data_IF_561238703076
#
_entry.id   IF_561238703076
#
_cell.length_a   1.000
_cell.length_b   1.000
_cell.length_c   1.000
_cell.angle_alpha   90.00
_cell.angle_beta   90.00
_cell.angle_gamma   90.00
#
_symmetry.space_group_name_H-M   'P 1'
#
loop_
_entity.id
_entity.type
_entity.pdbx_description
1 polymer ?
#
# COMPACT_ATOMS: atom_id res chain seq x y z
N UNK A 1 -73.75 -39.65 22.49
CA UNK A 1 -72.54 -39.27 21.92
C UNK A 1 -72.23 -40.44 20.38
N UNK A 2 -73.40 -39.55 19.62
CA UNK A 2 -72.89 -38.64 19.10
C UNK A 2 -72.18 -38.36 17.99
N UNK A 3 -73.10 -39.08 16.45
CA UNK A 3 -72.57 -38.84 15.12
C UNK A 3 -72.49 -37.96 14.51
N UNK A 4 -73.00 -36.54 15.03
CA UNK A 4 -72.65 -35.25 14.92
C UNK A 4 -71.23 -34.49 15.32
N UNK A 5 -70.52 -35.11 16.12
CA UNK A 5 -69.53 -34.53 17.27
C UNK A 5 -68.35 -34.81 15.95
N UNK A 6 -68.61 -36.30 15.49
CA UNK A 6 -67.49 -36.88 14.55
C UNK A 6 -67.44 -36.51 13.56
N UNK A 7 -68.69 -36.06 12.49
CA UNK A 7 -68.80 -35.37 11.65
C UNK A 7 -68.02 -33.70 11.61
N UNK A 8 -68.26 -33.57 12.82
CA UNK A 8 -67.59 -31.80 12.92
C UNK A 8 -66.36 -31.84 12.97
N UNK A 9 -65.77 -33.03 13.57
CA UNK A 9 -64.42 -32.95 13.71
C UNK A 9 -63.57 -33.60 12.77
N UNK A 10 -64.25 -34.31 11.50
CA UNK A 10 -63.74 -34.53 10.17
C UNK A 10 -64.12 -33.23 9.27
N UNK A 11 -64.62 -32.49 9.14
CA UNK A 11 -64.84 -31.30 8.62
C UNK A 11 -63.99 -30.64 9.25
N UNK A 12 -63.59 -29.74 10.38
CA UNK A 12 -62.57 -29.16 11.29
C UNK A 12 -61.33 -29.78 10.33
N UNK A 13 -60.81 -31.21 10.67
CA UNK A 13 -59.86 -32.24 10.44
C UNK A 13 -59.38 -30.95 8.66
N UNK A 14 -60.32 -31.64 7.76
CA UNK A 14 -60.24 -31.53 6.30
C UNK A 14 -59.66 -30.22 5.90
N UNK A 15 -60.66 -28.52 6.95
CA UNK A 15 -60.51 -27.61 6.72
C UNK A 15 -59.23 -26.87 7.35
N UNK A 16 -58.57 -27.34 8.21
CA UNK A 16 -57.10 -27.03 9.11
C UNK A 16 -55.66 -27.76 7.62
N UNK A 17 -56.15 -28.86 7.09
CA UNK A 17 -55.67 -29.92 6.15
C UNK A 17 -55.22 -28.92 4.95
N UNK A 18 -56.37 -28.83 4.59
CA UNK A 18 -56.46 -28.05 2.97
C UNK A 18 -55.88 -26.55 3.37
N UNK A 19 -56.06 -25.95 4.58
CA UNK A 19 -55.43 -24.88 4.90
C UNK A 19 -53.78 -24.80 4.51
N UNK A 20 -52.80 -26.06 5.70
CA UNK A 20 -51.92 -26.33 5.63
C UNK A 20 -51.51 -26.51 4.18
N UNK A 21 -52.02 -27.46 3.54
CA UNK A 21 -52.10 -27.95 2.04
C UNK A 21 -51.49 -26.36 1.06
N UNK A 22 -52.46 -25.65 0.96
CA UNK A 22 -52.84 -24.28 0.57
C UNK A 22 -51.60 -23.59 0.92
N UNK A 23 -51.21 -23.25 2.13
CA UNK A 23 -49.61 -22.61 2.54
C UNK A 23 -48.68 -23.32 1.93
N UNK A 24 -48.33 -24.31 2.32
CA UNK A 24 -47.38 -25.17 1.93
C UNK A 24 -47.07 -24.77 0.20
N UNK A 25 -48.07 -25.03 -0.64
CA UNK A 25 -48.07 -25.02 -2.06
C UNK A 25 -47.99 -23.18 -2.81
N UNK A 26 -48.33 -22.28 -1.85
CA UNK A 26 -48.09 -20.81 -1.84
C UNK A 26 -46.51 -21.17 -1.70
N UNK A 27 -46.23 -21.56 -0.43
CA UNK A 27 -44.83 -21.52 -0.18
C UNK A 27 -44.06 -21.57 -0.89
N UNK A 28 -44.08 -23.07 -1.85
CA UNK A 28 -43.21 -23.63 -2.86
C UNK A 28 -43.05 -22.91 -4.12
N UNK A 29 -44.54 -22.00 -4.75
CA UNK A 29 -44.39 -21.28 -5.45
C UNK A 29 -43.84 -19.70 -5.12
N UNK A 30 -43.97 -19.39 -4.17
CA UNK A 30 -43.03 -18.15 -4.00
C UNK A 30 -41.13 -18.66 -4.04
N UNK A 31 -40.97 -19.80 -3.04
CA UNK A 31 -39.90 -20.17 -3.17
C UNK A 31 -38.97 -20.76 -4.59
N UNK A 32 -39.90 -21.38 -5.95
CA UNK A 32 -39.50 -21.05 -7.14
C UNK A 32 -39.45 -19.83 -7.95
N UNK A 33 -40.48 -19.24 -7.51
CA UNK A 33 -39.92 -18.00 -8.70
C UNK A 33 -39.03 -17.18 -7.58
N UNK A 34 -38.13 -16.65 -6.36
CA UNK A 34 -37.04 -16.47 -6.28
C UNK A 34 -36.11 -17.30 -6.18
N UNK A 35 -35.79 -18.62 -7.02
CA UNK A 35 -34.99 -19.09 -7.38
C UNK A 35 -34.44 -19.15 -8.74
N UNK A 36 -35.84 -18.71 -9.28
CA UNK A 36 -36.23 -18.22 -10.80
C UNK A 36 -35.23 -16.73 -11.37
N UNK A 37 -35.76 -16.00 -10.39
CA UNK A 37 -35.21 -14.54 -10.01
C UNK A 37 -33.52 -14.64 -9.67
N UNK A 38 -33.48 -15.36 -8.56
CA UNK A 38 -31.78 -15.38 -8.08
C UNK A 38 -30.90 -15.85 -9.39
N UNK A 39 -31.55 -16.64 -9.97
CA UNK A 39 -30.82 -17.47 -11.45
C UNK A 39 -30.82 -16.28 -12.76
N UNK A 40 -31.72 -15.50 -12.76
CA UNK A 40 -31.35 -14.64 -13.66
C UNK A 40 -31.16 -13.57 -13.31
N UNK A 41 -30.23 -13.04 -11.91
CA UNK A 41 -29.69 -11.51 -11.11
C UNK A 41 -28.16 -12.22 -10.75
N UNK A 42 -27.78 -13.99 -10.88
CA UNK A 42 -26.21 -14.70 -11.17
C UNK A 42 -26.14 -14.02 -12.52
N UNK A 43 -26.62 -14.35 -13.42
CA UNK A 43 -26.27 -14.52 -15.10
C UNK A 43 -26.25 -12.71 -15.62
N UNK A 44 -26.94 -11.84 -14.77
CA UNK A 44 -27.35 -10.74 -14.74
C UNK A 44 -25.90 -10.01 -14.53
N UNK A 45 -25.54 -9.66 -13.11
CA UNK A 45 -24.24 -9.83 -12.14
C UNK A 45 -23.12 -10.02 -12.92
N UNK A 46 -23.05 -11.19 -13.43
CA UNK A 46 -21.69 -11.87 -14.13
C UNK A 46 -21.74 -10.97 -15.47
N UNK A 47 -22.66 -11.18 -16.19
CA UNK A 47 -22.51 -9.62 -17.32
C UNK A 47 -21.75 -8.69 -17.21
N UNK A 48 -22.60 -8.09 -16.31
CA UNK A 48 -22.26 -6.78 -15.74
C UNK A 48 -20.92 -6.50 -15.00
N UNK A 49 -20.37 -7.06 -14.50
CA UNK A 49 -19.04 -8.12 -13.98
C UNK A 49 -18.18 -8.29 -15.33
N UNK A 50 -18.46 -9.10 -16.40
CA UNK A 50 -17.39 -8.86 -17.54
C UNK A 50 -17.84 -7.69 -18.10
N UNK A 51 -18.44 -7.39 -17.91
CA UNK A 51 -18.36 -5.39 -18.92
C UNK A 51 -17.59 -4.69 -18.28
N UNK A 52 -17.69 -4.21 -16.97
CA UNK A 52 -16.80 -3.64 -16.27
C UNK A 52 -15.18 -4.02 -15.67
N UNK A 53 -15.50 -5.37 -15.87
CA UNK A 53 -13.84 -6.05 -15.84
C UNK A 53 -12.99 -6.16 -17.35
N UNK A 54 -13.82 -5.61 -18.55
CA UNK A 54 -13.10 -5.94 -19.73
C UNK A 54 -11.94 -5.59 -19.86
N UNK A 55 -10.84 -5.06 -19.38
CA UNK A 55 -9.80 -4.08 -19.29
C UNK A 55 -8.60 -4.98 -18.22
N UNK A 56 -9.42 -5.97 -17.57
CA UNK A 56 -8.33 -6.74 -16.17
C UNK A 56 -8.23 -8.16 -17.46
N UNK A 57 -6.90 -8.64 -16.56
CA UNK A 57 -6.50 -10.02 -17.02
C UNK A 57 -7.03 -10.71 -17.10
N UNK A 58 -7.19 -11.69 -17.84
CA UNK A 58 -8.06 -12.87 -18.07
C UNK A 58 -9.11 -14.10 -17.07
N UNK A 59 -7.59 -14.54 -16.09
CA UNK A 59 -8.12 -15.03 -14.94
C UNK A 59 -8.26 -14.32 -13.96
N UNK A 60 -7.69 -13.19 -13.45
CA UNK A 60 -8.51 -12.37 -12.32
C UNK A 60 -9.54 -11.75 -13.04
N UNK A 61 -10.13 -11.94 -13.70
CA UNK A 61 -11.81 -11.38 -14.24
C UNK A 61 -12.37 -12.72 -14.24
N UNK A 62 -12.13 -13.75 -14.51
CA UNK A 62 -12.81 -15.30 -14.55
C UNK A 62 -13.37 -15.25 -12.82
N UNK A 63 -12.26 -15.30 -12.04
CA UNK A 63 -12.22 -15.50 -10.70
C UNK A 63 -13.20 -14.07 -10.13
N UNK A 64 -13.28 -13.16 -10.73
CA UNK A 64 -14.02 -12.17 -9.88
C UNK A 64 -15.42 -12.17 -10.27
N UNK A 65 -15.68 -12.84 -11.54
CA UNK A 65 -17.15 -13.04 -12.01
C UNK A 65 -17.31 -14.38 -11.00
N UNK A 66 -16.87 -15.01 -10.84
CA UNK A 66 -16.90 -16.30 -9.90
C UNK A 66 -17.61 -16.09 -9.02
N UNK A 67 -16.77 -15.54 -7.43
CA UNK A 67 -16.93 -14.80 -6.26
C UNK A 67 -18.21 -13.58 -6.89
N UNK A 68 -18.56 -13.07 -7.30
CA UNK A 68 -19.75 -12.29 -7.75
C UNK A 68 -21.11 -13.17 -8.17
N UNK A 69 -21.39 -14.02 -8.75
CA UNK A 69 -21.64 -15.26 -8.97
C UNK A 69 -22.53 -16.00 -7.60
N UNK A 70 -21.12 -16.31 -6.67
CA UNK A 70 -21.68 -17.46 -5.80
C UNK A 70 -22.13 -16.30 -4.88
N UNK A 71 -21.49 -15.36 -4.77
CA UNK A 71 -22.06 -14.38 -3.67
C UNK A 71 -23.42 -13.87 -3.89
N UNK A 72 -23.85 -13.48 -5.18
CA UNK A 72 -25.58 -13.56 -5.22
C UNK A 72 -26.36 -15.11 -5.09
N UNK A 73 -25.73 -15.92 -5.79
CA UNK A 73 -26.06 -17.19 -5.56
C UNK A 73 -26.89 -17.73 -4.12
N UNK A 74 -25.82 -17.50 -2.69
CA UNK A 74 -25.78 -17.15 -1.49
C UNK A 74 -26.93 -16.44 -0.97
N UNK A 75 -27.03 -15.34 -1.28
CA UNK A 75 -27.58 -14.42 -0.99
C UNK A 75 -29.10 -15.04 -1.18
N UNK A 76 -29.03 -15.19 -2.53
CA UNK A 76 -30.58 -15.51 -2.98
C UNK A 76 -30.88 -17.14 -2.17
N UNK A 77 -30.28 -18.02 -1.93
CA UNK A 77 -30.86 -19.04 -1.49
C UNK A 77 -30.82 -18.66 -0.19
N UNK A 78 -30.72 -18.57 0.41
CA UNK A 78 -30.90 -17.81 2.16
C UNK A 78 -32.56 -16.91 2.06
N UNK A 79 -32.43 -16.53 0.84
CA UNK A 79 -34.32 -16.09 0.49
C UNK A 79 -34.87 -16.70 0.22
N UNK A 80 -34.64 -17.93 -0.60
CA UNK A 80 -35.59 -19.06 -0.34
C UNK A 80 -35.80 -19.93 0.80
N UNK A 81 -34.69 -20.65 1.30
CA UNK A 81 -34.79 -20.79 2.78
C UNK A 81 -35.54 -20.21 3.28
N UNK A 82 -35.83 -18.93 3.65
CA UNK A 82 -36.53 -17.86 4.59
C UNK A 82 -38.26 -18.26 3.92
N UNK A 83 -38.25 -17.91 2.85
CA UNK A 83 -39.32 -18.27 2.83
C UNK A 83 -40.36 -20.25 2.47
N UNK A 84 -39.22 -20.73 2.73
CA UNK A 84 -40.17 -22.20 3.20
C UNK A 84 -40.07 -22.44 4.45
N UNK A 85 -39.71 -21.21 5.25
CA UNK A 85 -40.29 -21.62 6.81
C UNK A 85 -39.03 -22.14 7.59
N UNK A 86 -37.87 -22.22 6.67
CA UNK A 86 -36.52 -22.43 7.86
C UNK A 86 -36.09 -21.07 8.10
N UNK A 87 -35.37 -21.45 9.46
CA UNK A 87 -34.76 -20.53 10.04
C UNK A 87 -33.65 -20.25 9.85
N UNK A 88 -33.29 -19.27 9.08
CA UNK A 88 -32.35 -18.66 8.19
C UNK A 88 -31.43 -18.18 9.31
N UNK A 89 -30.96 -17.74 10.45
CA UNK A 89 -30.40 -17.09 11.47
C UNK A 89 -29.40 -18.16 11.74
N UNK A 90 -29.16 -19.37 11.75
CA UNK A 90 -28.21 -20.25 11.98
C UNK A 90 -27.26 -20.46 10.31
N UNK A 91 -28.05 -20.23 9.40
CA UNK A 91 -26.98 -20.42 8.14
C UNK A 91 -26.66 -19.02 8.04
N UNK A 92 -27.24 -17.81 8.11
CA UNK A 92 -26.44 -16.64 7.86
C UNK A 92 -25.53 -16.38 9.08
N UNK A 93 -25.68 -16.93 10.37
CA UNK A 93 -24.33 -16.80 11.16
C UNK A 93 -23.28 -17.57 10.57
N UNK A 94 -22.95 -18.86 9.96
CA UNK A 94 -22.08 -19.86 9.71
C UNK A 94 -21.50 -18.86 8.31
N UNK A 95 -22.27 -18.56 7.05
CA UNK A 95 -22.10 -17.99 6.29
C UNK A 95 -21.47 -16.30 6.48
N UNK A 96 -21.88 -15.42 7.45
CA UNK A 96 -21.18 -14.30 8.20
C UNK A 96 -19.72 -14.91 8.75
N UNK A 97 -19.66 -16.44 9.69
CA UNK A 97 -18.25 -16.42 9.91
C UNK A 97 -17.44 -16.82 8.75
N UNK A 98 -17.71 -17.39 7.58
CA UNK A 98 -16.76 -17.77 6.43
C UNK A 98 -16.41 -16.67 6.17
N UNK A 99 -17.26 -15.47 5.39
CA UNK A 99 -16.95 -14.53 4.91
C UNK A 99 -15.79 -13.59 6.39
N UNK A 100 -16.27 -13.85 7.06
CA UNK A 100 -15.25 -13.26 8.40
C UNK A 100 -13.94 -13.81 7.62
N UNK A 101 -13.78 -15.17 8.13
CA UNK A 101 -12.59 -15.67 7.93
C UNK A 101 -11.67 -15.57 6.51
N UNK A 102 -12.76 -15.35 5.75
CA UNK A 102 -11.98 -14.79 4.28
C UNK A 102 -11.78 -13.55 4.04
N UNK A 103 -12.15 -12.85 4.97
CA UNK A 103 -11.82 -11.23 4.76
C UNK A 103 -10.62 -10.67 5.33
N UNK A 104 -10.20 -11.73 6.64
CA UNK A 104 -9.38 -11.54 7.63
C UNK A 104 -8.32 -11.95 6.87
N UNK A 105 -8.22 -13.15 5.85
CA UNK A 105 -7.31 -13.90 5.20
C UNK A 105 -6.73 -12.82 4.26
N UNK A 106 -7.57 -11.76 3.15
CA UNK A 106 -7.44 -11.37 2.27
C UNK A 106 -7.35 -9.83 3.25
N UNK A 107 -7.17 -9.51 4.39
CA UNK A 107 -7.13 -8.28 4.75
C UNK A 107 -5.36 -7.77 4.53
N UNK A 108 -4.16 -8.33 4.63
CA UNK A 108 -3.19 -7.31 4.04
C UNK A 108 -3.22 -7.36 2.30
N UNK A 109 -4.05 -8.21 1.15
CA UNK A 109 -4.07 -8.15 0.29
C UNK A 109 -4.70 -6.38 0.38
N UNK A 110 -5.89 -6.77 1.13
CA UNK A 110 -7.05 -5.27 0.54
C UNK A 110 -6.17 -3.95 0.97
N UNK A 111 -5.16 -4.13 1.85
CA UNK A 111 -4.34 -3.03 3.12
C UNK A 111 -3.44 -2.77 2.00
N UNK A 112 -3.10 -3.49 0.76
CA UNK A 112 -1.67 -3.10 0.21
C UNK A 112 -2.45 -2.48 -1.07
N UNK A 113 -3.26 -2.91 -1.93
CA UNK A 113 -4.35 -2.45 -2.80
C UNK A 113 -4.73 -0.66 -1.74
N UNK A 114 -5.16 -0.71 -1.23
CA UNK A 114 -5.62 0.76 -0.49
C UNK A 114 -4.08 1.44 -0.28
N UNK A 115 -3.37 1.44 -0.16
CA UNK A 115 -1.60 2.23 0.30
C UNK A 115 -1.89 2.33 -1.05
N UNK A 116 -1.56 1.42 -2.28
CA UNK A 116 -1.52 1.33 -3.44
C UNK A 116 -2.43 2.77 -4.24
N UNK A 117 -3.33 2.84 -4.10
CA UNK A 117 -4.18 4.00 -4.24
C UNK A 117 -4.16 5.60 -3.39
N UNK A 118 -3.83 5.09 -2.30
CA UNK A 118 -3.25 6.55 -1.70
C UNK A 118 -2.15 6.14 -1.63
N UNK A 119 -0.99 5.94 -2.41
CA UNK A 119 0.36 6.12 -3.19
C UNK A 119 0.27 7.52 -4.26
N UNK A 120 -0.84 6.60 -5.12
CA UNK A 120 -1.10 7.16 -6.33
C UNK A 120 -1.37 8.38 -6.05
N UNK A 121 -2.86 8.29 -5.48
CA UNK A 121 -3.32 9.65 -4.81
C UNK A 121 -2.73 11.13 -4.80
N UNK A 122 -2.10 10.89 -3.21
CA UNK A 122 -1.22 11.76 -2.04
C UNK A 122 0.25 11.58 -3.19
N UNK A 123 0.80 10.86 -4.06
CA UNK A 123 1.98 11.13 -4.88
C UNK A 123 2.86 11.72 -3.54
N UNK A 124 3.23 10.91 -2.11
CA UNK A 124 4.57 11.33 -1.45
C UNK A 124 5.77 11.34 -1.98
N UNK A 125 5.79 10.62 -3.72
CA UNK A 125 6.87 10.41 -4.11
C UNK A 125 6.19 9.62 -5.23
N UNK A 126 7.01 9.78 -6.36
CA UNK A 126 7.04 9.98 -7.94
C UNK A 126 7.73 8.45 -8.85
N UNK A 127 7.45 8.28 -10.01
CA UNK A 127 8.42 7.39 -10.72
C UNK A 127 9.78 8.26 -10.84
N UNK A 128 10.83 7.37 -10.66
CA UNK A 128 12.34 8.15 -10.71
C UNK A 128 12.82 8.73 -10.07
N UNK A 129 12.13 9.18 -8.16
CA UNK A 129 12.24 9.81 -7.36
C UNK A 129 13.51 7.95 -6.53
N UNK A 130 14.47 8.32 -6.28
CA UNK A 130 15.30 7.86 -5.06
C UNK A 130 14.51 7.89 -3.45
N UNK A 131 14.09 6.89 -3.17
CA UNK A 131 13.88 6.73 -2.22
C UNK A 131 14.20 5.37 -1.48
N UNK A 132 14.53 5.51 0.07
CA UNK A 132 14.69 4.62 1.16
C UNK A 132 13.51 4.82 2.63
N UNK A 133 12.54 3.70 2.36
CA UNK A 133 11.95 2.45 3.40
C UNK A 133 11.46 1.61 3.51
N UNK A 134 11.25 0.52 4.08
CA UNK A 134 10.59 -0.32 4.39
C UNK A 134 11.50 -1.46 4.43
N UNK A 135 13.01 -0.80 4.69
CA UNK A 135 14.12 -1.75 5.11
C UNK A 135 14.39 -1.95 3.76
N UNK A 136 14.65 -0.68 2.11
CA UNK A 136 14.79 -0.86 0.85
C UNK A 136 15.12 0.66 0.22
N UNK A 137 16.13 0.71 -0.46
CA UNK A 137 16.47 1.64 -0.83
C UNK A 137 16.72 1.87 -2.55
N UNK A 138 16.04 3.08 -3.10
CA UNK A 138 16.18 2.43 -4.65
C UNK A 138 15.39 3.68 -5.42
N UNK A 139 15.65 4.02 -6.78
CA UNK A 139 15.00 4.93 -7.56
C UNK A 139 13.72 4.12 -7.47
N UNK A 140 12.41 5.09 -7.72
CA UNK A 140 11.05 4.29 -7.80
C UNK A 140 11.20 4.01 -9.51
N UNK A 141 10.85 2.18 -9.79
CA UNK A 141 10.92 2.42 -11.33
C UNK A 141 9.24 2.26 -11.54
N UNK A 142 8.61 1.30 -10.93
CA UNK A 142 7.11 1.78 -10.88
C UNK A 142 5.83 1.44 -9.91
N UNK A 143 4.86 2.44 -9.86
CA UNK A 143 3.98 2.11 -8.88
C UNK A 143 2.80 1.43 -9.12
N UNK A 144 2.69 0.01 -8.33
CA UNK A 144 1.96 -0.95 -8.71
C UNK A 144 0.40 -0.81 -7.70
N UNK A 145 -0.48 -1.56 -8.33
CA UNK A 145 -1.87 -1.74 -7.42
C UNK A 145 -1.51 -2.48 -5.85
N UNK A 146 -0.49 -3.25 -6.26
CA UNK A 146 0.18 -4.16 -4.51
C UNK A 146 0.70 -3.53 -4.39
N UNK A 147 2.31 -3.80 -4.92
CA UNK A 147 3.52 -3.29 -4.73
C UNK A 147 4.27 -1.74 -5.99
N UNK A 148 5.15 -1.55 -5.14
CA UNK A 148 6.40 -0.66 -5.74
C UNK A 148 7.26 -1.17 -6.13
N UNK A 149 7.87 -1.02 -7.36
CA UNK A 149 9.14 -1.76 -7.82
C UNK A 149 10.43 -0.35 -7.78
N UNK A 150 11.16 -1.29 -6.62
CA UNK A 150 12.69 -0.25 -6.87
C UNK A 150 13.49 -0.42 -7.46
N UNK A 151 14.68 0.40 -8.43
CA UNK A 151 15.69 -0.42 -9.05
C UNK A 151 16.76 0.64 -8.22
N UNK A 152 18.19 -0.36 -7.67
CA UNK A 152 18.92 -0.11 -6.57
C UNK A 152 20.18 0.47 -7.23
N UNK A 153 21.19 1.15 -6.78
CA UNK A 153 22.42 1.80 -7.98
C UNK A 153 23.27 0.65 -8.32
N UNK A 154 23.15 -0.34 -8.17
CA UNK A 154 23.99 -1.69 -8.11
C UNK A 154 22.74 -2.63 -9.38
N UNK A 155 21.82 -1.91 -9.88
CA UNK A 155 20.76 -2.41 -10.71
C UNK A 155 20.16 -3.66 -10.28
N UNK A 156 19.74 -4.10 -9.11
CA UNK A 156 19.11 -5.15 -8.56
C UNK A 156 17.34 -4.53 -8.36
N UNK A 157 16.39 -5.40 -8.75
CA UNK A 157 15.29 -5.25 -8.64
C UNK A 157 14.58 -5.35 -6.85
N UNK A 158 14.15 -4.03 -6.45
CA UNK A 158 13.40 -4.66 -5.08
C UNK A 158 11.90 -4.60 -5.33
N UNK A 159 11.18 -5.52 -5.05
CA UNK A 159 9.93 -5.55 -5.05
C UNK A 159 9.17 -5.28 -3.37
N UNK A 160 8.63 -4.07 -3.37
CA UNK A 160 8.13 -3.59 -1.57
C UNK A 160 6.42 -3.73 -2.01
N UNK A 161 5.57 -4.49 -0.87
CA UNK A 161 4.52 -4.40 -0.39
C UNK A 161 4.60 -2.76 -0.68
N UNK A 162 3.00 -2.63 -0.82
CA UNK A 162 2.89 -0.67 -0.85
C UNK A 162 2.28 -0.44 0.51
N UNK A 163 1.88 -1.44 1.45
CA UNK A 163 1.77 -1.17 2.54
C UNK A 163 2.49 -0.96 3.88
N UNK A 164 3.45 -1.52 3.25
CA UNK A 164 4.89 -1.28 4.14
C UNK A 164 5.26 0.23 3.97
N UNK A 165 5.55 0.65 2.29
CA UNK A 165 5.79 2.01 1.98
C UNK A 165 4.89 3.08 2.80
N UNK A 166 3.59 2.74 2.58
CA UNK A 166 2.01 3.39 3.07
C UNK A 166 2.73 3.81 4.61
N UNK A 167 2.87 2.76 5.14
CA UNK A 167 2.96 2.33 6.87
C UNK A 167 4.15 3.55 7.71
N UNK A 168 5.48 3.30 6.61
CA UNK A 168 6.45 3.46 7.56
C UNK A 168 7.15 5.13 6.96
N UNK A 169 7.72 5.58 7.84
CA UNK A 169 8.32 6.77 7.56
C UNK A 169 9.56 6.37 5.99
N UNK A 170 9.36 7.10 5.27
CA UNK A 170 9.83 7.59 3.73
C UNK A 170 11.03 8.59 3.94
N UNK A 171 11.82 8.36 3.48
CA UNK A 171 12.87 9.12 3.14
C UNK A 171 12.83 9.43 1.30
N UNK A 172 12.60 10.81 1.13
CA UNK A 172 12.68 11.21 -0.17
C UNK A 172 13.74 11.76 -1.00
N UNK A 173 15.13 11.63 -1.14
CA UNK A 173 16.20 12.49 -1.68
C UNK A 173 15.88 13.19 -2.69
N UNK A 174 15.25 12.91 -3.59
CA UNK A 174 15.42 13.37 -4.94
C UNK A 174 14.37 14.51 -5.38
N UNK A 175 13.24 14.12 -4.33
CA UNK A 175 12.25 15.30 -4.45
C UNK A 175 12.42 17.03 -4.31
N UNK A 176 13.46 17.37 -3.45
CA UNK A 176 13.70 18.68 -2.79
C UNK A 176 15.03 19.25 -4.31
N UNK A 177 15.47 18.45 -4.90
CA UNK A 177 16.32 18.61 -6.19
C UNK A 177 17.74 19.06 -5.84
N UNK A 178 17.81 19.50 -4.63
CA UNK A 178 19.27 19.81 -4.10
C UNK A 178 19.11 18.96 -2.31
N UNK A 179 20.46 18.73 -2.03
CA UNK A 179 21.24 17.99 -0.86
C UNK A 179 22.94 18.54 -0.88
N UNK A 180 22.77 18.50 0.97
CA UNK A 180 23.50 18.80 1.72
C UNK A 180 24.13 17.40 1.98
N UNK A 181 25.56 18.09 1.46
CA UNK A 181 26.99 16.84 2.04
C UNK A 181 27.05 17.11 3.11
N UNK A 182 27.10 16.10 4.23
CA UNK A 182 27.83 16.57 5.52
C UNK A 182 29.11 15.57 5.94
N UNK A 183 30.26 16.85 5.63
CA UNK A 183 31.71 15.89 6.29
C UNK A 183 32.26 16.56 7.41
N UNK A 184 32.66 15.54 7.83
CA UNK A 184 33.45 15.84 9.21
C UNK A 184 34.64 15.61 9.19
N UNK A 185 35.78 16.55 9.27
CA UNK A 185 37.15 17.00 8.84
C UNK A 185 37.86 17.39 9.89
N UNK A 186 38.78 16.04 10.54
CA UNK A 186 39.63 16.29 11.27
C UNK A 186 40.77 16.79 10.66
N UNK A 187 41.12 18.47 11.69
CA UNK A 187 42.22 19.55 11.38
C UNK A 187 43.75 19.03 12.60
N UNK A 188 43.33 18.25 13.52
CA UNK A 188 43.98 18.09 14.36
C UNK A 188 44.37 19.85 15.31
N UNK A 189 45.72 19.89 15.63
CA UNK A 189 46.38 21.24 16.08
C UNK A 189 46.69 22.13 15.22
N UNK A 190 45.83 22.39 13.64
CA UNK A 190 46.37 23.11 12.58
C UNK A 190 45.11 24.06 13.03
N UNK A 191 45.94 25.87 12.76
CA UNK A 191 44.86 26.93 13.42
C UNK A 191 43.68 26.87 12.48
N UNK A 192 42.59 27.06 13.52
CA UNK A 192 40.89 27.10 13.03
C UNK A 192 40.69 28.01 11.91
N UNK A 193 40.39 29.28 12.15
CA UNK A 193 40.46 30.19 11.41
C UNK A 193 41.20 29.91 9.47
N UNK A 194 42.06 29.96 9.42
CA UNK A 194 42.80 29.84 8.31
C UNK A 194 42.56 28.58 7.85
N UNK A 195 41.97 27.29 8.22
CA UNK A 195 41.81 26.08 7.38
C UNK A 195 40.70 26.15 7.03
N UNK A 196 39.65 27.06 7.67
CA UNK A 196 38.08 27.66 7.49
C UNK A 196 38.03 27.86 6.30
N UNK A 197 38.77 29.18 6.14
CA UNK A 197 39.03 30.26 5.10
C UNK A 197 39.62 29.12 3.93
N UNK A 198 40.33 28.87 4.14
CA UNK A 198 41.19 27.81 2.98
C UNK A 198 39.81 27.04 2.24
N UNK A 199 39.66 25.78 3.30
CA UNK A 199 38.26 24.77 3.23
C UNK A 199 37.28 25.66 2.39
N UNK A 200 36.41 26.50 2.69
CA UNK A 200 35.61 27.87 2.05
C UNK A 200 36.21 27.92 0.42
N UNK A 201 36.97 28.60 0.31
CA UNK A 201 37.73 29.01 -0.62
C UNK A 201 38.00 27.86 -1.69
N UNK A 202 38.09 26.82 -1.66
CA UNK A 202 38.58 25.43 -2.29
C UNK A 202 37.38 25.16 -2.71
N UNK A 203 36.50 24.96 -2.17
CA UNK A 203 34.77 24.44 -2.05
C UNK A 203 33.70 25.11 -2.74
N UNK A 204 33.38 26.29 -2.21
CA UNK A 204 32.95 27.15 -3.09
C UNK A 204 33.31 26.97 -4.65
N UNK A 205 34.31 27.60 -5.20
CA UNK A 205 34.34 27.36 -6.85
C UNK A 205 34.14 26.51 -7.55
N UNK A 206 33.71 24.88 -6.71
CA UNK A 206 33.34 24.05 -7.14
C UNK A 206 32.19 23.79 -8.11
N UNK A 207 32.36 23.06 -9.47
CA UNK A 207 31.20 23.02 -10.36
C UNK A 207 29.90 22.60 -9.87
N UNK A 208 30.28 21.64 -9.45
CA UNK A 208 29.02 20.47 -8.98
C UNK A 208 28.58 21.49 -7.10
N UNK A 209 29.23 22.49 -6.68
CA UNK A 209 28.34 23.21 -5.51
C UNK A 209 27.62 24.36 -5.78
N UNK A 210 26.89 23.98 -5.02
CA UNK A 210 25.38 25.20 -5.39
C UNK A 210 26.12 26.42 -4.65
N UNK A 211 26.02 27.95 -5.05
CA UNK A 211 26.26 28.90 -4.46
C UNK A 211 25.19 29.32 -3.52
N UNK A 212 23.94 29.14 -3.46
CA UNK A 212 22.85 29.00 -3.13
C UNK A 212 22.25 28.04 -2.88
N UNK A 213 22.08 27.34 -1.34
CA UNK A 213 22.59 27.77 -0.01
C UNK A 213 23.86 27.67 -0.21
N UNK A 214 25.18 28.31 0.20
CA UNK A 214 26.47 28.79 0.50
C UNK A 214 26.72 27.45 1.39
N UNK A 215 27.85 27.22 1.22
CA UNK A 215 28.82 26.05 2.10
C UNK A 215 28.98 26.27 3.26
N UNK A 216 28.53 25.97 4.53
CA UNK A 216 29.26 26.62 5.62
C UNK A 216 30.20 25.61 6.33
N UNK A 217 31.23 26.04 6.99
CA UNK A 217 32.48 25.36 7.64
C UNK A 217 32.39 25.99 9.02
N UNK A 218 32.24 24.87 10.39
CA UNK A 218 32.04 25.17 11.27
C UNK A 218 32.77 24.33 12.26
N UNK A 219 33.56 24.82 13.71
CA UNK A 219 33.67 23.81 14.32
C UNK A 219 33.22 22.88 15.19
N UNK A 220 32.82 21.53 14.91
CA UNK A 220 32.16 20.42 15.23
C UNK A 220 32.46 20.18 16.67
N UNK A 221 33.60 19.76 16.73
CA UNK A 221 34.16 19.33 18.80
C UNK A 221 35.60 19.62 18.53
N UNK A 222 35.87 20.57 20.09
CA UNK A 222 37.57 20.33 20.46
C UNK A 222 37.29 19.25 21.07
N UNK A 223 39.12 18.65 21.14
CA UNK A 223 39.26 17.21 22.13
C UNK A 223 40.83 17.58 22.23
N UNK A 224 40.92 16.25 23.28
CA UNK A 224 42.30 16.28 24.00
C UNK A 224 43.42 15.40 22.40
N UNK A 225 42.95 15.40 21.28
CA UNK A 225 43.64 15.02 20.13
C UNK A 225 43.74 15.38 18.91
N UNK A 226 43.10 16.71 18.96
CA UNK A 226 42.50 17.30 17.94
C UNK A 226 41.44 18.45 17.85
N UNK A 227 41.39 18.97 16.35
CA UNK A 227 39.46 19.58 16.42
C UNK A 227 39.01 19.29 14.95
N UNK A 228 37.66 18.95 15.67
CA UNK A 228 37.26 18.45 14.08
C UNK A 228 36.10 19.60 13.23
N UNK A 229 36.21 19.66 11.97
CA UNK A 229 35.36 20.89 11.49
C UNK A 229 34.46 20.19 10.45
N UNK A 230 33.18 20.84 10.63
CA UNK A 230 32.07 20.34 9.88
C UNK A 230 32.18 21.70 8.32
N UNK A 231 32.08 20.74 7.60
CA UNK A 231 32.36 20.93 6.57
C UNK A 231 30.93 20.57 5.42
N UNK A 232 30.50 21.69 4.79
CA UNK A 232 28.79 21.39 4.54
C UNK A 232 28.91 21.89 3.31
N UNK A 233 28.66 21.31 2.08
CA UNK A 233 28.66 22.03 0.38
C UNK A 233 27.36 21.73 0.26
N UNK A 234 26.36 22.18 -0.29
CA UNK A 234 25.34 21.76 -0.81
C UNK A 234 25.26 21.91 -2.79
N UNK A 235 24.74 20.65 -3.09
CA UNK A 235 25.10 20.09 -4.35
C UNK A 235 23.48 19.55 -4.84
N UNK A 236 23.28 19.60 -6.19
CA UNK A 236 22.08 18.65 -6.95
C UNK A 236 21.76 17.29 -6.45
N UNK A 237 20.83 16.94 -6.25
CA UNK A 237 20.90 15.47 -5.27
C UNK A 237 21.40 14.29 -6.08
N UNK A 238 21.50 14.58 -7.48
CA UNK A 238 22.04 13.48 -8.53
C UNK A 238 23.33 13.63 -8.54
N UNK A 239 23.78 14.68 -7.68
CA UNK A 239 25.60 14.89 -8.10
C UNK A 239 25.95 14.22 -6.77
N UNK A 240 25.52 13.96 -6.02
CA UNK A 240 25.47 14.24 -4.37
C UNK A 240 27.02 12.87 -4.23
N UNK A 241 26.83 11.98 -4.51
CA UNK A 241 27.99 11.18 -4.04
C UNK A 241 29.16 11.26 -5.00
N UNK A 242 29.19 12.20 -6.25
CA UNK A 242 30.28 12.72 -6.46
C UNK A 242 30.87 13.86 -6.31
N UNK A 243 29.88 15.11 -5.56
CA UNK A 243 30.55 16.17 -4.67
C UNK A 243 30.84 15.49 -3.32
N UNK A 244 29.98 14.42 -2.73
CA UNK A 244 30.89 13.79 -1.71
C UNK A 244 32.48 13.55 -1.31
N UNK A 245 32.31 12.51 -2.66
CA UNK A 245 33.79 11.95 -3.22
C UNK A 245 35.00 12.93 -3.27
N UNK A 246 34.82 13.81 -3.86
CA UNK A 246 35.35 14.85 -5.07
C UNK A 246 36.03 15.68 -3.72
N UNK A 247 35.16 16.36 -2.99
CA UNK A 247 35.30 17.01 -1.59
C UNK A 247 35.94 16.84 -0.68
N UNK A 248 35.58 15.17 -0.74
CA UNK A 248 36.92 14.09 0.03
C UNK A 248 38.26 14.57 0.02
N UNK A 249 38.73 14.26 -1.31
CA UNK A 249 39.60 13.99 -2.18
C UNK A 249 40.37 15.52 -2.03
N UNK A 250 39.95 16.78 -2.48
CA UNK A 250 40.47 17.76 -2.30
C UNK A 250 40.51 18.28 -0.88
N UNK A 251 39.52 18.21 -0.07
CA UNK A 251 39.99 18.29 1.42
C UNK A 251 41.52 17.74 1.66
N UNK A 252 41.68 16.48 1.09
CA UNK A 252 42.47 15.62 1.98
C UNK A 252 44.18 15.92 1.17
N UNK A 253 44.17 16.21 -0.19
CA UNK A 253 44.87 17.29 -0.73
C UNK A 253 45.65 18.53 0.24
N UNK A 254 44.32 19.28 0.04
CA UNK A 254 44.67 20.85 0.95
C UNK A 254 45.39 20.39 2.32
N UNK A 255 44.71 20.02 2.76
CA UNK A 255 45.23 19.52 4.30
C UNK A 255 46.89 18.88 4.20
N UNK A 256 47.06 18.24 3.09
CA UNK A 256 48.67 17.58 3.25
C UNK A 256 49.89 18.70 3.17
N UNK A 257 49.61 19.49 2.30
CA UNK A 257 50.45 20.68 1.97
C UNK A 257 50.96 21.40 3.50
N UNK A 258 52.23 21.28 3.59
CA UNK A 258 52.72 21.83 5.18
C UNK A 258 52.62 23.49 4.81
N UNK A 259 51.85 24.22 4.14
CA UNK A 259 52.61 25.87 4.29
C UNK A 259 51.37 26.29 5.30
N UNK A 260 50.51 25.60 5.86
CA UNK A 260 49.97 25.57 6.81
C UNK A 260 50.63 25.52 9.00
N UNK A 261 51.50 25.28 8.80
CA UNK A 261 52.05 25.14 9.41
C UNK A 261 53.14 26.16 9.90
N UNK A 262 52.26 27.65 10.21
CA UNK A 262 52.82 29.15 10.24
C UNK A 262 52.58 29.23 12.05
#
# INVERSE_FOLDING_TARGET
MDIISVEAASQLWNYLIGQAYFKILQNLLWAATILLLTRLAVGWVGGLTRKALSRTEPTLRKFLIQVAEIFTLVVGMVAVLNRLGIETTSVVAVVGAAGLAIGLALQNTLSHFAAGVMLISLRPFEVGDFIEGAGAAGVVDAIGIFSTTLVTRDNVVITVPNGQLFSGTLKNTTVLGKRRVDLDIDIGDRPIEPTITLLLSLIQPHPLVLEEPKTTCHVASISATGTILYLRPWCASEAYDHVRSEVQQLVKEALREPELSL
#
